data_IF_868328349642
#
_entry.id   IF_868328349642
#
_cell.length_a   1.000
_cell.length_b   1.000
_cell.length_c   1.000
_cell.angle_alpha   90.00
_cell.angle_beta   90.00
_cell.angle_gamma   90.00
#
_symmetry.space_group_name_H-M   'P 1'
#
loop_
_entity.id
_entity.type
_entity.pdbx_description
1 polymer ?
#
# COMPACT_ATOMS: atom_id res chain seq x y z
N UNK A 1 -3.22 -16.29 -23.55
CA UNK A 1 -3.20 -16.79 -22.18
C UNK A 1 -4.81 -16.57 -21.10
N UNK A 2 -5.54 -17.52 -20.44
CA UNK A 2 -6.21 -17.11 -19.49
C UNK A 2 -5.60 -16.99 -17.99
N UNK A 3 -5.87 -16.45 -17.51
CA UNK A 3 -5.82 -16.23 -16.35
C UNK A 3 -6.95 -15.95 -15.41
N UNK A 4 -6.79 -16.31 -13.77
CA UNK A 4 -7.97 -15.77 -12.73
C UNK A 4 -7.44 -14.33 -12.00
N UNK A 5 -8.37 -13.28 -12.81
CA UNK A 5 -8.14 -12.10 -12.21
C UNK A 5 -9.83 -11.33 -11.46
N UNK A 6 -10.02 -10.63 -10.42
CA UNK A 6 -10.86 -10.32 -9.42
C UNK A 6 -10.75 -8.47 -9.59
N UNK A 7 -11.98 -7.98 -9.61
CA UNK A 7 -11.66 -6.78 -9.17
C UNK A 7 -12.63 -6.05 -7.94
N UNK A 8 -12.17 -5.98 -7.26
CA UNK A 8 -11.83 -5.50 -5.66
C UNK A 8 -11.94 -4.14 -5.16
N UNK A 9 -12.73 -3.63 -3.70
CA UNK A 9 -12.47 -2.50 -3.62
C UNK A 9 -12.72 -3.01 -2.01
N UNK A 10 -11.62 -2.06 -1.48
CA UNK A 10 -10.77 -1.92 0.32
C UNK A 10 -11.46 -0.68 0.37
N UNK A 11 -12.27 0.20 0.74
CA UNK A 11 -12.40 1.31 1.54
C UNK A 11 -12.41 2.30 0.86
N UNK A 12 -12.69 2.20 -0.71
CA UNK A 12 -12.38 3.00 -1.46
C UNK A 12 -10.99 2.84 -2.50
N UNK A 13 -10.43 1.88 -2.14
CA UNK A 13 -9.16 2.05 -2.60
C UNK A 13 -9.47 0.28 -3.06
N UNK A 14 -9.33 0.65 -4.56
CA UNK A 14 -9.77 -0.42 -5.50
C UNK A 14 -8.52 -1.23 -6.07
N UNK A 15 -8.69 -2.39 -6.72
CA UNK A 15 -7.10 -3.48 -7.16
C UNK A 15 -8.24 -4.49 -8.02
N UNK A 16 -7.02 -4.57 -9.20
CA UNK A 16 -7.20 -5.91 -10.06
C UNK A 16 -5.98 -6.76 -9.32
N UNK A 17 -7.06 -8.00 -8.93
CA UNK A 17 -5.97 -9.01 -8.08
C UNK A 17 -6.26 -10.21 -9.13
N UNK A 18 -4.62 -10.59 -9.65
CA UNK A 18 -4.19 -11.90 -10.50
C UNK A 18 -4.04 -12.47 -9.30
N UNK A 19 -4.47 -13.84 -9.48
CA UNK A 19 -4.01 -15.05 -9.37
C UNK A 19 -3.03 -15.90 -10.10
N UNK A 20 -1.65 -16.41 -9.57
CA UNK A 20 -0.91 -16.85 -10.22
C UNK A 20 -0.62 -18.09 -9.34
N UNK A 21 -1.38 -18.51 -8.11
CA UNK A 21 -1.03 -19.37 -7.40
C UNK A 21 -0.90 -21.16 -8.28
N UNK A 22 -1.31 -20.96 -9.51
CA UNK A 22 -1.45 -22.44 -10.60
C UNK A 22 -0.53 -21.55 -11.76
N UNK A 23 -0.04 -20.87 -11.94
CA UNK A 23 0.67 -19.99 -13.17
C UNK A 23 1.53 -19.21 -12.90
N UNK A 24 2.29 -19.39 -13.63
CA UNK A 24 3.99 -18.55 -13.63
C UNK A 24 3.94 -17.81 -14.70
N UNK A 25 3.78 -16.81 -14.87
CA UNK A 25 3.98 -15.25 -15.88
C UNK A 25 4.42 -14.16 -14.98
N UNK A 26 4.75 -13.66 -16.12
CA UNK A 26 5.34 -12.12 -15.55
C UNK A 26 4.53 -11.23 -16.26
N UNK A 27 4.08 -9.79 -15.57
CA UNK A 27 3.67 -8.75 -15.95
C UNK A 27 4.84 -7.44 -15.99
N UNK A 28 4.98 -7.06 -17.39
CA UNK A 28 5.74 -5.70 -17.33
C UNK A 28 5.32 -4.95 -16.94
N UNK A 29 6.15 -3.54 -16.69
CA UNK A 29 5.57 -2.71 -16.54
C UNK A 29 4.48 -1.60 -17.57
N UNK A 30 4.55 -1.88 -18.82
CA UNK A 30 3.15 -1.47 -19.76
C UNK A 30 1.62 -2.29 -19.98
N UNK A 31 2.02 -3.38 -19.07
CA UNK A 31 1.29 -4.32 -19.34
C UNK A 31 0.24 -3.90 -18.05
N UNK A 32 1.04 -3.62 -16.55
CA UNK A 32 0.44 -2.83 -15.52
C UNK A 32 -0.10 -1.72 -15.73
N UNK A 33 0.39 -0.74 -16.53
CA UNK A 33 -0.05 0.40 -16.56
C UNK A 33 -1.42 0.22 -17.64
N UNK A 34 -1.33 -0.74 -18.54
CA UNK A 34 -2.11 -1.07 -19.32
C UNK A 34 -3.63 -1.63 -18.55
N UNK A 35 -3.44 -2.42 -17.75
CA UNK A 35 -4.21 -3.32 -16.46
C UNK A 35 -5.24 -2.07 -15.97
N UNK A 36 -4.18 -1.08 -15.32
CA UNK A 36 -4.47 -0.05 -13.86
C UNK A 36 -5.48 1.24 -14.67
N UNK A 37 -5.30 1.72 -16.20
CA UNK A 37 -5.60 2.52 -16.75
C UNK A 37 -7.28 2.45 -16.96
N UNK A 38 -7.57 3.59 -16.24
CA UNK A 38 -9.39 3.86 -15.91
C UNK A 38 -9.96 3.69 -17.00
N UNK A 39 -9.41 4.36 -18.06
CA UNK A 39 -10.14 3.58 -19.35
C UNK A 39 -10.49 2.29 -20.02
N UNK A 40 -9.67 1.58 -18.84
CA UNK A 40 -9.88 -0.43 -19.43
C UNK A 40 -10.42 -0.77 -18.14
N UNK A 41 -9.90 -1.75 -17.32
CA UNK A 41 -10.12 -1.95 -16.50
C UNK A 41 -10.18 -1.11 -14.99
N UNK A 42 -8.96 -0.73 -15.04
CA UNK A 42 -8.19 0.52 -13.81
C UNK A 42 -8.60 -0.09 -12.21
N UNK A 43 -7.48 0.33 -11.71
CA UNK A 43 -7.22 0.26 -10.48
C UNK A 43 -6.24 1.22 -9.29
N UNK A 44 -6.34 1.07 -8.29
CA UNK A 44 -5.51 2.23 -7.84
C UNK A 44 -3.96 1.35 -7.97
N UNK A 45 -4.07 0.23 -7.28
CA UNK A 45 -3.04 -1.09 -7.18
C UNK A 45 -3.47 -2.18 -8.25
N UNK A 46 -2.19 -3.09 -8.41
CA UNK A 46 -2.66 -4.41 -8.99
C UNK A 46 -2.05 -5.59 -7.75
N UNK A 47 -2.45 -6.69 -7.57
CA UNK A 47 -2.49 -7.38 -6.57
C UNK A 47 -1.80 -8.76 -7.28
N UNK A 48 -1.03 -9.31 -7.21
CA UNK A 48 0.14 -10.44 -7.71
C UNK A 48 -0.41 -11.76 -6.59
N UNK A 49 -1.43 -12.60 -6.66
CA UNK A 49 -1.11 -13.75 -5.78
C UNK A 49 -0.63 -15.38 -6.01
N UNK A 50 0.32 -15.29 -5.20
CA UNK A 50 1.70 -16.11 -5.42
C UNK A 50 1.42 -17.76 -4.50
N UNK A 51 1.74 -18.53 -4.96
CA UNK A 51 1.89 -19.85 -3.94
C UNK A 51 3.13 -19.80 -3.39
N UNK A 52 3.06 -19.69 -1.86
CA UNK A 52 4.04 -19.60 -0.71
C UNK A 52 4.28 -21.32 -0.03
N UNK A 53 5.33 -21.05 -0.26
CA UNK A 53 5.76 -22.74 0.64
C UNK A 53 5.55 -22.55 2.40
N UNK A 54 5.11 -21.32 3.13
CA UNK A 54 5.07 -21.50 4.38
C UNK A 54 3.78 -20.69 4.99
N UNK A 55 3.05 -19.84 4.15
CA UNK A 55 1.81 -19.25 4.33
C UNK A 55 0.53 -19.93 3.60
N UNK A 56 0.07 -19.24 3.36
CA UNK A 56 -1.74 -19.02 2.59
C UNK A 56 -0.92 -18.65 1.23
N UNK A 57 -0.20 -17.79 1.25
CA UNK A 57 -0.01 -17.32 -0.09
C UNK A 57 1.16 -16.40 0.10
N UNK A 58 1.82 -15.83 -1.38
CA UNK A 58 2.55 -14.40 -1.41
C UNK A 58 2.29 -13.62 -1.69
N UNK A 59 2.16 -12.48 -1.91
CA UNK A 59 1.29 -11.22 -2.26
C UNK A 59 2.49 -9.91 -2.98
N UNK A 60 2.44 -9.50 -3.91
CA UNK A 60 3.37 -8.76 -4.65
C UNK A 60 2.31 -7.83 -4.85
N UNK A 61 2.26 -6.32 -4.74
CA UNK A 61 1.82 -5.05 -4.75
C UNK A 61 2.87 -4.41 -6.55
N UNK A 62 2.10 -3.83 -6.75
CA UNK A 62 2.28 -2.77 -7.73
C UNK A 62 1.58 -1.61 -8.09
N UNK A 63 2.09 -0.66 -7.99
CA UNK A 63 1.42 0.74 -8.09
C UNK A 63 0.78 1.02 -9.53
N UNK A 64 -0.14 2.00 -10.08
CA UNK A 64 -0.71 1.84 -11.49
C UNK A 64 0.53 2.13 -12.36
N UNK A 65 1.62 3.18 -11.81
CA UNK A 65 2.61 2.97 -12.70
C UNK A 65 3.46 2.49 -12.65
N UNK A 66 2.97 0.69 -12.31
CA UNK A 66 3.84 -0.03 -12.61
C UNK A 66 5.58 -0.54 -11.74
N UNK A 67 5.34 0.53 -10.80
CA UNK A 67 6.65 0.40 -9.49
C UNK A 67 6.01 -0.66 -8.59
N UNK A 68 6.90 -1.03 -7.66
CA UNK A 68 6.37 -2.64 -6.69
C UNK A 68 5.96 -1.31 -5.41
N UNK A 69 5.42 -1.82 -4.61
CA UNK A 69 4.63 -1.71 -3.01
C UNK A 69 4.84 -2.51 -2.18
N UNK A 70 5.56 -1.92 -1.09
CA UNK A 70 6.01 -3.13 0.06
C UNK A 70 4.92 -3.83 0.92
N UNK A 71 3.57 -2.79 0.80
CA UNK A 71 2.92 -3.48 1.62
C UNK A 71 1.67 -2.85 1.18
N UNK A 72 0.43 -3.09 1.32
CA UNK A 72 -1.09 -2.39 1.07
C UNK A 72 -1.98 -3.12 2.65
N UNK A 73 -2.69 -2.65 3.11
CA UNK A 73 -3.52 -3.06 4.17
C UNK A 73 -4.95 -3.61 3.84
N UNK A 74 -5.58 -2.71 2.99
CA UNK A 74 -7.00 -2.37 2.52
C UNK A 74 -6.49 -3.82 1.14
N UNK A 75 -5.77 -3.90 0.52
CA UNK A 75 -5.33 -4.80 -0.60
C UNK A 75 -5.15 -6.12 -0.10
N UNK A 76 -4.48 -6.69 1.40
CA UNK A 76 -4.18 -7.52 1.69
C UNK A 76 -6.07 -7.81 2.40
N UNK A 77 -6.23 -7.49 2.77
CA UNK A 77 -8.27 -7.72 3.32
C UNK A 77 -8.97 -8.21 2.13
N UNK A 78 -9.06 -7.67 0.88
CA UNK A 78 -9.46 -8.07 -0.09
C UNK A 78 -8.95 -9.43 -0.65
N UNK A 79 -7.62 -9.58 -0.79
CA UNK A 79 -7.15 -10.91 -0.99
C UNK A 79 -7.55 -11.98 0.23
N UNK A 80 -7.50 -11.34 1.70
CA UNK A 80 -7.95 -12.51 2.56
C UNK A 80 -9.50 -12.86 2.40
N UNK A 81 -10.27 -11.89 1.92
CA UNK A 81 -11.83 -12.08 1.90
C UNK A 81 -11.88 -13.38 0.58
N UNK A 82 -10.79 -13.06 -0.21
CA UNK A 82 -11.17 -14.16 -1.45
C UNK A 82 -10.48 -15.48 -0.98
N UNK A 83 -9.44 -15.56 -0.13
CA UNK A 83 -8.89 -16.96 -0.03
C UNK A 83 -9.51 -17.70 1.38
N UNK A 84 -10.27 -16.81 2.17
CA UNK A 84 -11.14 -17.37 2.89
C UNK A 84 -12.31 -17.96 2.71
N UNK A 85 -13.14 -16.98 1.93
CA UNK A 85 -14.15 -17.51 0.63
C UNK A 85 -13.84 -19.35 0.17
N UNK A 86 -12.59 -19.07 -0.39
CA UNK A 86 -11.77 -20.26 -1.00
C UNK A 86 -11.86 -21.51 -0.23
N UNK A 87 -10.90 -21.47 0.62
CA UNK A 87 -10.91 -22.35 1.26
C UNK A 87 -11.13 -22.50 3.00
N UNK A 88 -12.52 -22.01 3.07
CA UNK A 88 -13.58 -21.80 4.36
C UNK A 88 -12.57 -21.67 5.61
N UNK A 89 -11.50 -20.72 5.52
CA UNK A 89 -10.50 -20.39 6.86
C UNK A 89 -10.96 -19.15 7.34
N UNK A 90 -11.23 -18.91 8.65
CA UNK A 90 -11.37 -17.84 9.39
C UNK A 90 -10.27 -16.82 9.26
N UNK A 91 -8.86 -17.39 9.04
CA UNK A 91 -7.60 -16.65 9.39
C UNK A 91 -7.02 -17.29 8.24
N UNK A 92 -6.21 -15.85 7.39
CA UNK A 92 -5.16 -16.26 6.51
C UNK A 92 -4.07 -15.25 6.81
N UNK A 93 -3.12 -16.08 6.55
CA UNK A 93 -1.49 -15.33 6.40
C UNK A 93 -0.92 -15.36 5.02
N UNK A 94 0.06 -13.93 5.09
CA UNK A 94 0.50 -13.74 4.03
C UNK A 94 1.85 -13.37 3.93
N UNK A 95 2.63 -14.07 2.86
CA UNK A 95 4.27 -13.67 2.76
C UNK A 95 3.87 -12.25 2.60
N UNK A 96 5.01 -11.23 1.98
CA UNK A 96 4.93 -9.83 2.01
C UNK A 96 6.37 -9.39 1.68
N UNK A 97 6.86 -8.47 0.95
CA UNK A 97 8.00 -8.01 0.67
C UNK A 97 8.71 -7.26 2.59
N UNK A 98 7.47 -6.84 2.92
CA UNK A 98 7.55 -5.78 4.26
C UNK A 98 7.25 -7.35 5.39
N UNK A 99 7.61 -8.79 4.74
CA UNK A 99 7.28 -9.45 5.95
C UNK A 99 5.89 -9.87 5.93
N UNK A 100 5.31 -11.31 7.22
CA UNK A 100 4.36 -11.91 7.54
C UNK A 100 3.28 -11.46 8.32
N UNK A 101 1.92 -10.95 7.15
CA UNK A 101 1.11 -10.46 7.41
C UNK A 101 -0.24 -11.61 7.71
N UNK A 102 -1.14 -11.36 8.84
CA UNK A 102 -2.09 -12.21 9.55
C UNK A 102 -3.37 -11.20 8.97
N UNK A 103 -4.23 -11.95 8.62
CA UNK A 103 -6.07 -11.69 8.48
C UNK A 103 -6.42 -12.37 8.91
N UNK A 104 -7.52 -11.65 9.85
CA UNK A 104 -8.87 -12.58 10.56
C UNK A 104 -10.15 -12.17 9.95
N UNK A 105 -10.97 -13.20 9.29
CA UNK A 105 -12.41 -12.97 9.05
C UNK A 105 -13.23 -12.43 10.06
N UNK A 106 -13.87 -11.44 10.24
CA UNK A 106 -14.66 -11.40 11.73
C UNK A 106 -16.06 -11.52 11.03
N UNK A 107 -16.72 -11.05 9.60
CA UNK A 107 -17.83 -11.48 9.51
C UNK A 107 -17.40 -11.35 7.81
N UNK A 108 -18.58 -11.07 6.77
CA UNK A 108 -18.15 -11.05 5.11
C UNK A 108 -17.85 -9.30 5.24
N UNK A 109 -18.31 -8.54 5.74
CA UNK A 109 -18.08 -7.17 5.55
C UNK A 109 -16.69 -6.67 6.51
N UNK A 110 -16.08 -7.37 7.54
CA UNK A 110 -15.65 -7.15 8.05
C UNK A 110 -13.87 -7.58 8.73
N UNK A 111 -12.98 -7.48 8.02
CA UNK A 111 -11.67 -8.10 7.83
C UNK A 111 -11.19 -7.39 8.48
N UNK A 112 -9.66 -7.78 9.78
CA UNK A 112 -8.66 -7.29 10.63
C UNK A 112 -7.21 -8.22 10.12
N UNK A 113 -6.57 -6.93 9.60
CA UNK A 113 -5.41 -7.46 9.21
C UNK A 113 -4.31 -6.71 10.33
N UNK A 114 -3.90 -7.79 10.73
CA UNK A 114 -2.01 -7.06 11.61
C UNK A 114 -0.97 -7.09 10.96
N UNK A 115 -0.65 -5.46 10.71
CA UNK A 115 0.35 -4.86 9.17
C UNK A 115 1.98 -4.94 10.34
N UNK A 116 1.92 -5.89 11.32
CA UNK A 116 3.44 -5.21 12.01
C UNK A 116 3.33 -4.42 13.21
N UNK A 117 4.00 -3.97 13.55
CA UNK A 117 4.59 -3.00 14.47
C UNK A 117 4.73 -1.53 13.69
N UNK A 118 4.32 -0.44 13.90
CA UNK A 118 4.66 0.74 13.50
C UNK A 118 6.01 0.85 13.72
N UNK A 119 7.23 1.50 12.85
CA UNK A 119 8.53 2.07 13.44
C UNK A 119 7.97 3.46 13.54
N UNK A 120 8.66 3.84 14.05
CA UNK A 120 8.98 5.50 14.80
C UNK A 120 10.24 6.13 14.47
N UNK A 121 11.47 5.51 14.95
CA UNK A 121 12.97 6.09 14.49
C UNK A 121 12.68 6.77 13.29
N UNK A 122 13.04 7.92 12.77
CA UNK A 122 14.05 8.68 11.61
C UNK A 122 14.66 8.16 10.90
N UNK A 123 15.34 6.98 11.15
CA UNK A 123 16.27 6.06 10.63
C UNK A 123 15.30 5.05 9.40
N UNK A 124 13.72 4.45 10.43
CA UNK A 124 13.26 3.26 10.20
C UNK A 124 12.04 4.13 9.15
N UNK A 125 12.07 5.21 9.00
CA UNK A 125 11.21 6.26 8.75
C UNK A 125 11.69 6.64 7.05
N UNK A 126 12.98 6.22 6.85
CA UNK A 126 13.84 6.53 5.74
C UNK A 126 14.03 8.11 5.81
N UNK A 127 13.70 9.30 6.63
CA UNK A 127 13.82 10.86 6.82
C UNK A 127 15.36 11.17 6.52
N UNK A 128 15.74 12.34 5.66
CA UNK A 128 16.92 12.71 4.88
C UNK A 128 17.84 13.16 6.68
N UNK A 129 17.11 13.35 7.71
CA UNK A 129 17.74 13.49 8.68
C UNK A 129 17.18 13.15 9.97
N UNK A 130 18.25 13.24 10.99
CA UNK A 130 17.33 12.99 12.59
C UNK A 130 16.72 13.89 12.78
N UNK A 131 15.60 13.70 13.11
CA UNK A 131 14.56 14.64 14.00
C UNK A 131 13.16 13.76 14.75
N UNK A 132 12.42 14.48 15.37
CA UNK A 132 11.34 14.21 16.64
C UNK A 132 10.67 13.70 15.75
N UNK A 133 10.26 12.66 15.01
CA UNK A 133 9.42 12.05 14.40
C UNK A 133 7.58 12.30 14.62
N UNK A 134 7.46 12.76 16.08
CA UNK A 134 5.87 12.95 16.81
C UNK A 134 6.04 14.15 16.09
N UNK A 135 6.94 15.36 15.47
CA UNK A 135 6.70 16.61 15.38
C UNK A 135 7.23 17.17 14.50
N UNK A 136 7.36 16.41 13.10
CA UNK A 136 7.81 16.65 11.54
C UNK A 136 7.53 18.00 11.68
N UNK A 137 8.21 19.11 11.43
CA UNK A 137 8.00 20.43 11.16
C UNK A 137 8.30 20.70 9.35
N UNK A 138 7.47 21.04 8.71
CA UNK A 138 7.32 21.06 7.67
C UNK A 138 7.02 22.43 6.81
N UNK A 139 7.99 22.95 6.41
CA UNK A 139 8.00 24.51 5.55
C UNK A 139 7.70 24.45 4.37
N UNK A 140 6.15 25.06 4.15
CA UNK A 140 5.58 25.04 2.30
C UNK A 140 5.48 26.56 2.50
N UNK A 141 6.17 27.13 1.62
CA UNK A 141 5.66 28.92 1.34
C UNK A 141 5.63 29.41 2.35
N UNK A 142 4.58 30.08 2.82
CA UNK A 142 4.04 30.62 4.30
C UNK A 142 3.13 29.79 4.94
N UNK A 143 3.40 28.84 5.16
CA UNK A 143 3.03 28.03 5.75
C UNK A 143 3.74 26.74 6.44
N UNK A 144 3.86 26.71 8.08
CA UNK A 144 4.35 25.74 8.67
C UNK A 144 3.23 24.73 9.29
N UNK A 145 3.92 23.15 8.82
CA UNK A 145 3.01 22.29 9.59
C UNK A 145 3.83 21.44 10.05
N UNK A 146 3.05 21.04 11.21
CA UNK A 146 3.60 19.99 12.26
C UNK A 146 2.94 18.47 11.71
N UNK A 147 3.53 17.60 11.74
CA UNK A 147 3.41 15.99 11.17
C UNK A 147 4.01 15.03 12.00
N UNK A 148 3.10 13.91 12.27
CA UNK A 148 3.77 12.84 12.88
C UNK A 148 4.27 11.56 11.30
N UNK A 149 5.46 11.36 11.80
CA UNK A 149 6.39 9.85 10.71
C UNK A 149 5.96 9.41 11.36
N UNK A 150 5.40 7.93 10.11
CA UNK A 150 5.42 6.52 10.84
C UNK A 150 5.87 5.53 9.75
N UNK A 151 6.11 4.71 9.95
CA UNK A 151 6.18 3.54 9.00
C UNK A 151 5.52 2.66 9.38
N UNK A 152 4.39 2.10 8.64
CA UNK A 152 3.62 0.59 8.69
C UNK A 152 4.51 -0.60 7.56
N UNK A 153 5.27 -0.26 7.12
CA UNK A 153 5.74 -0.86 5.79
C UNK A 153 5.63 -0.28 4.36
N UNK A 154 5.05 0.77 4.57
CA UNK A 154 5.81 1.97 4.04
C UNK A 154 5.63 3.68 4.71
N UNK A 155 6.51 4.14 4.00
CA UNK A 155 6.37 5.62 5.32
C UNK A 155 5.44 6.78 4.84
N UNK A 156 4.55 6.99 5.95
CA UNK A 156 3.53 8.24 6.16
C UNK A 156 4.26 9.21 6.94
N UNK A 157 3.57 10.60 6.32
CA UNK A 157 3.64 11.47 7.59
C UNK A 157 2.22 11.69 7.50
N UNK A 158 1.23 12.19 9.19
CA UNK A 158 -0.04 12.63 9.24
C UNK A 158 0.04 13.95 9.89
N UNK A 159 -1.04 14.65 9.14
CA UNK A 159 -1.64 16.08 10.19
C UNK A 159 -2.59 15.51 10.14
N UNK A 160 -2.73 16.52 11.79
CA UNK A 160 -4.02 16.33 12.21
C UNK A 160 -4.48 17.91 12.36
N UNK A 161 -5.57 18.08 11.66
CA UNK A 161 -6.49 19.33 11.31
C UNK A 161 -7.62 18.64 12.33
N UNK A 162 -8.60 20.65 12.79
CA UNK A 162 -9.96 20.55 13.02
C UNK A 162 -10.80 20.33 12.01
N UNK A 163 -10.29 20.80 10.68
CA UNK A 163 -11.54 20.70 9.78
C UNK A 163 -10.88 20.32 8.55
N UNK A 164 -10.81 19.40 7.79
CA UNK A 164 -10.42 18.86 6.50
C UNK A 164 -11.10 19.96 5.30
N UNK A 165 -11.87 19.74 5.45
CA UNK A 165 -12.69 20.95 4.43
C UNK A 165 -12.39 22.26 4.00
N UNK A 166 -11.27 22.74 4.80
CA UNK A 166 -10.39 24.10 5.04
C UNK A 166 -8.73 23.93 4.37
N UNK A 167 -8.95 22.44 4.25
CA UNK A 167 -7.41 21.99 3.95
C UNK A 167 -7.89 21.70 2.18
N UNK A 168 -6.73 22.71 1.30
CA UNK A 168 -6.82 22.57 0.16
C UNK A 168 -5.69 21.59 -0.33
N UNK A 169 -6.01 20.12 -0.21
CA UNK A 169 -4.98 19.24 -0.46
C UNK A 169 -4.73 19.28 -2.22
N UNK A 170 -4.91 19.15 -2.38
CA UNK A 170 -4.86 19.22 -4.00
C UNK A 170 -3.53 20.15 -4.06
N UNK A 171 -3.65 21.06 -3.42
CA UNK A 171 -2.11 22.35 -3.86
C UNK A 171 -1.20 22.18 -2.72
N UNK A 172 -1.60 21.47 -1.59
CA UNK A 172 -0.30 21.22 -0.90
C UNK A 172 -0.24 19.55 -0.40
N UNK A 173 -1.20 18.98 -1.11
CA UNK A 173 -0.04 17.52 -0.82
C UNK A 173 1.00 17.34 -2.00
N UNK A 174 0.68 17.79 -3.13
CA UNK A 174 1.92 17.75 -4.18
C UNK A 174 3.40 18.64 -3.60
N UNK A 175 2.94 19.05 -3.13
CA UNK A 175 4.58 20.69 -2.09
C UNK A 175 4.63 19.53 -0.65
N UNK A 176 4.08 19.05 0.06
CA UNK A 176 4.71 18.17 0.87
C UNK A 176 5.61 16.84 0.37
N UNK A 177 5.05 16.41 -0.39
CA UNK A 177 5.55 15.03 -1.15
C UNK A 177 7.19 15.49 -1.63
N UNK A 178 7.38 17.16 -2.55
CA UNK A 178 8.33 17.40 -2.43
C UNK A 178 9.64 17.59 -1.65
N UNK A 179 9.38 18.31 -0.21
CA UNK A 179 9.99 18.49 0.47
C UNK A 179 11.05 17.84 0.52
N UNK A 180 12.31 18.89 1.31
CA UNK A 180 13.56 17.91 1.63
C UNK A 180 13.78 17.16 3.10
N UNK A 181 12.25 16.76 3.82
CA UNK A 181 12.34 16.17 4.70
C UNK A 181 11.87 14.68 4.17
N UNK A 182 10.83 14.58 2.94
CA UNK A 182 10.43 13.39 2.22
C UNK A 182 11.23 12.80 0.94
N UNK A 183 11.95 12.97 1.05
CA UNK A 183 12.90 11.89 0.11
C UNK A 183 13.07 10.63 -0.06
N UNK A 184 11.82 10.10 0.56
CA UNK A 184 11.03 8.59 0.69
C UNK A 184 10.92 8.35 -1.01
N UNK A 185 11.18 8.97 -2.22
CA UNK A 185 10.50 8.31 -2.85
C UNK A 185 11.59 9.20 -4.18
N UNK A 186 13.11 10.01 -3.72
CA UNK A 186 13.63 10.38 -4.71
C UNK A 186 14.88 9.04 -4.83
N UNK A 187 14.97 7.94 -4.23
CA UNK A 187 15.73 7.12 -4.50
C UNK A 187 14.79 5.74 -5.19
N UNK A 188 13.78 5.97 -5.42
CA UNK A 188 13.06 4.59 -6.23
C UNK A 188 12.84 5.13 -7.52
N UNK A 189 13.69 6.00 -8.01
CA UNK A 189 13.47 6.67 -9.42
C UNK A 189 14.73 6.71 -10.46
N UNK A 190 16.45 6.38 -9.61
CA UNK A 190 16.92 6.20 -10.15
C UNK A 190 17.17 4.96 -10.36
N UNK A 191 17.29 4.19 -11.13
CA UNK A 191 18.22 2.97 -11.77
C UNK A 191 17.42 2.64 -13.11
#
# INVERSE_FOLDING_TARGET
MDFKAYKMDGLGNDFVIIDQRDSDFELNKSQIKSICDRKKIGCDQLILVKKSEKVDAYLIFKNSDGSDSAACGNGTRCVASLLSKENAKSEITFETESGILKSKILNENNIQTNIGIPKTNWNEIPLAKEVDTKNVEIKIDNLNLSGTAVNVGNPHIIFFTEDLDKIQIKDIGPKIETVSYTHLRAHETQD
#
